data_IF_828274982206
#
_entry.id   IF_828274982206
#
_cell.length_a   1.000
_cell.length_b   1.000
_cell.length_c   1.000
_cell.angle_alpha   90.00
_cell.angle_beta   90.00
_cell.angle_gamma   90.00
#
_symmetry.space_group_name_H-M   'P 1'
#
loop_
_entity.id
_entity.type
_entity.pdbx_description
1 polymer ?
#
# COMPACT_ATOMS: atom_id res chain seq x y z
N UNK A 1 -9.29 -0.73 -12.34
CA UNK A 1 -8.65 -1.65 -11.64
C UNK A 1 -9.13 -1.87 -10.52
N UNK A 2 -10.05 -0.36 -9.93
CA UNK A 2 -10.98 -0.26 -8.66
C UNK A 2 -11.76 -1.62 -8.37
N UNK A 3 -12.23 -2.30 -9.54
CA UNK A 3 -13.36 -3.63 -9.49
C UNK A 3 -12.92 -4.66 -8.59
N UNK A 4 -11.52 -4.47 -9.20
CA UNK A 4 -10.99 -5.81 -8.79
C UNK A 4 -10.35 -5.99 -7.24
N UNK A 5 -9.66 -4.59 -6.69
CA UNK A 5 -9.02 -4.21 -5.84
C UNK A 5 -10.41 -4.30 -4.52
N UNK A 6 -11.62 -3.78 -4.95
CA UNK A 6 -12.71 -4.30 -4.12
C UNK A 6 -13.37 -5.51 -3.86
N UNK A 7 -13.23 -6.11 -4.81
CA UNK A 7 -13.41 -7.60 -4.76
C UNK A 7 -12.80 -7.92 -3.81
N UNK A 8 -11.54 -8.21 -3.87
CA UNK A 8 -10.46 -8.50 -2.93
C UNK A 8 -10.80 -8.35 -1.39
N UNK A 9 -11.18 -6.85 -0.94
CA UNK A 9 -10.80 -6.38 0.19
C UNK A 9 -12.39 -7.09 0.89
N UNK A 10 -13.22 -6.81 -0.41
CA UNK A 10 -14.41 -7.44 0.06
C UNK A 10 -14.72 -9.73 0.67
N UNK A 11 -14.12 -10.12 -0.53
CA UNK A 11 -13.64 -11.38 -0.05
C UNK A 11 -13.04 -11.86 1.36
N UNK A 12 -11.41 -10.63 1.36
CA UNK A 12 -10.95 -10.65 2.72
C UNK A 12 -12.15 -10.88 3.78
N UNK A 13 -12.72 -9.72 4.17
CA UNK A 13 -13.74 -9.05 5.16
C UNK A 13 -14.56 -10.82 5.38
N UNK A 14 -15.60 -11.19 4.18
CA UNK A 14 -16.10 -12.61 4.09
C UNK A 14 -15.16 -13.66 5.46
N UNK A 15 -13.73 -13.86 4.40
CA UNK A 15 -13.05 -14.73 5.41
C UNK A 15 -13.04 -14.81 6.26
N UNK A 16 -12.67 -13.18 7.07
CA UNK A 16 -12.35 -13.07 8.45
C UNK A 16 -13.72 -13.11 9.24
N UNK A 17 -14.52 -13.07 8.98
CA UNK A 17 -16.04 -13.11 9.32
C UNK A 17 -15.95 -14.64 9.79
N UNK A 18 -16.52 -14.94 8.46
CA UNK A 18 -16.53 -16.47 8.14
C UNK A 18 -15.67 -17.38 9.57
N UNK A 19 -14.06 -17.11 9.39
CA UNK A 19 -13.07 -17.67 10.30
C UNK A 19 -13.84 -17.15 12.37
N UNK A 20 -14.04 -16.10 12.24
CA UNK A 20 -14.98 -15.60 13.64
C UNK A 20 -16.11 -16.29 14.37
N UNK A 21 -17.02 -16.87 13.15
CA UNK A 21 -18.49 -17.62 13.18
C UNK A 21 -18.06 -19.17 13.46
N UNK A 22 -17.00 -19.56 13.01
CA UNK A 22 -16.63 -20.86 12.86
C UNK A 22 -16.05 -21.23 14.46
N UNK A 23 -14.92 -20.15 14.90
CA UNK A 23 -14.51 -19.97 16.07
C UNK A 23 -15.63 -19.92 17.85
N UNK A 24 -16.81 -19.16 17.37
CA UNK A 24 -17.85 -19.00 18.18
C UNK A 24 -18.83 -20.19 18.16
N UNK A 25 -18.85 -20.79 17.13
CA UNK A 25 -19.35 -22.01 16.97
C UNK A 25 -19.02 -22.85 18.03
N UNK A 26 -17.19 -23.71 17.74
CA UNK A 26 -16.55 -24.50 18.39
C UNK A 26 -16.29 -23.95 19.85
N UNK A 27 -16.72 -23.01 19.96
CA UNK A 27 -16.97 -22.75 21.98
C UNK A 27 -18.22 -22.89 22.07
N UNK A 28 -19.43 -22.32 21.31
CA UNK A 28 -20.72 -22.83 21.78
C UNK A 28 -21.05 -23.98 22.03
N UNK A 29 -20.05 -25.09 20.96
CA UNK A 29 -20.93 -26.37 20.71
C UNK A 29 -19.95 -26.75 21.87
N UNK A 30 -18.25 -26.62 22.40
CA UNK A 30 -17.77 -26.99 23.20
C UNK A 30 -18.44 -27.07 24.76
N UNK A 31 -19.34 -25.90 25.17
CA UNK A 31 -19.82 -25.70 26.11
C UNK A 31 -20.87 -26.12 26.24
N UNK A 32 -21.39 -26.04 25.30
CA UNK A 32 -22.94 -27.12 25.27
C UNK A 32 -22.48 -28.43 25.51
N UNK A 33 -21.23 -29.25 24.94
CA UNK A 33 -21.21 -30.80 25.29
C UNK A 33 -20.58 -30.84 26.62
N UNK A 34 -19.89 -30.01 27.54
CA UNK A 34 -19.32 -29.82 28.61
C UNK A 34 -20.92 -29.55 29.75
N UNK A 35 -21.99 -29.04 29.72
CA UNK A 35 -22.93 -28.39 29.78
C UNK A 35 -23.73 -30.39 30.11
N UNK A 36 -23.75 -31.10 28.91
CA UNK A 36 -24.26 -32.51 28.72
C UNK A 36 -23.57 -33.83 29.79
N UNK A 37 -22.64 -33.45 29.42
CA UNK A 37 -21.69 -34.45 30.02
C UNK A 37 -21.97 -34.12 31.54
N UNK A 38 -21.76 -33.27 32.31
CA UNK A 38 -22.31 -33.42 33.68
C UNK A 38 -23.90 -33.72 33.84
N UNK A 39 -24.72 -33.45 32.72
CA UNK A 39 -26.09 -33.34 32.93
C UNK A 39 -26.37 -35.00 33.05
N UNK A 40 -25.83 -35.71 31.84
CA UNK A 40 -25.33 -37.62 31.85
C UNK A 40 -24.88 -38.25 33.31
N UNK A 41 -24.00 -37.23 33.32
CA UNK A 41 -22.65 -37.97 35.12
C UNK A 41 -24.25 -37.82 36.23
N UNK A 42 -24.79 -36.81 36.22
CA UNK A 42 -25.46 -36.60 37.48
C UNK A 42 -27.01 -38.26 37.03
N UNK A 43 -27.07 -37.86 36.02
CA UNK A 43 -28.17 -39.11 35.85
C UNK A 43 -27.65 -40.21 36.01
N UNK A 44 -26.94 -40.53 35.60
CA UNK A 44 -25.85 -42.37 35.91
C UNK A 44 -26.11 -42.05 37.28
N UNK A 45 -25.77 -41.35 38.00
CA UNK A 45 -25.69 -41.64 39.38
C UNK A 45 -27.22 -41.75 40.07
N UNK A 46 -28.33 -41.03 39.57
CA UNK A 46 -29.34 -41.73 39.90
C UNK A 46 -29.87 -42.96 39.19
N UNK A 47 -29.51 -43.07 38.51
CA UNK A 47 -30.15 -44.64 37.68
C UNK A 47 -29.48 -45.61 38.27
N UNK A 48 -28.40 -45.48 38.80
CA UNK A 48 -27.37 -46.31 39.59
C UNK A 48 -28.00 -46.88 40.83
N UNK A 49 -29.04 -46.61 41.33
CA UNK A 49 -29.68 -47.06 42.35
C UNK A 49 -31.50 -48.06 41.97
N UNK A 50 -31.39 -48.34 40.47
CA UNK A 50 -32.47 -48.99 40.09
C UNK A 50 -32.07 -50.00 39.75
N UNK A 51 -32.24 -51.58 40.23
CA UNK A 51 -31.74 -52.52 39.94
C UNK A 51 -32.87 -53.35 39.01
N UNK A 52 -34.19 -53.11 38.94
CA UNK A 52 -34.84 -53.37 37.91
C UNK A 52 -34.36 -52.98 36.64
N UNK A 53 -34.85 -54.38 35.46
CA UNK A 53 -33.98 -54.42 33.77
C UNK A 53 -34.27 -53.02 33.42
N UNK A 54 -35.38 -52.11 33.00
CA UNK A 54 -35.65 -50.56 32.59
C UNK A 54 -34.12 -50.23 33.39
N UNK A 55 -33.91 -50.35 34.42
CA UNK A 55 -32.68 -49.37 34.99
C UNK A 55 -31.45 -49.26 34.47
N UNK A 56 -31.36 -51.08 34.39
CA UNK A 56 -29.92 -51.39 33.78
C UNK A 56 -30.00 -50.56 32.35
N UNK A 57 -30.91 -50.99 31.47
CA UNK A 57 -31.02 -50.37 29.78
C UNK A 57 -30.95 -49.05 30.40
N UNK A 58 -31.46 -48.22 30.95
CA UNK A 58 -31.40 -46.78 30.55
C UNK A 58 -29.75 -46.52 31.74
N UNK A 59 -29.36 -47.01 32.21
CA UNK A 59 -27.72 -47.02 32.45
C UNK A 59 -27.06 -47.30 31.31
N UNK A 60 -27.27 -48.48 30.18
CA UNK A 60 -26.35 -48.93 29.15
C UNK A 60 -26.62 -47.32 28.05
N UNK A 61 -28.17 -47.18 27.91
CA UNK A 61 -27.85 -45.91 27.01
C UNK A 61 -27.51 -44.67 27.36
N UNK A 62 -27.27 -44.72 28.81
CA UNK A 62 -26.32 -43.23 29.29
C UNK A 62 -25.06 -43.50 29.04
N UNK A 63 -24.64 -44.51 29.48
CA UNK A 63 -22.99 -44.85 28.77
C UNK A 63 -22.67 -44.95 27.83
N UNK A 64 -23.57 -45.65 26.64
CA UNK A 64 -23.47 -45.01 25.06
C UNK A 64 -23.05 -43.38 24.98
N UNK A 65 -24.27 -42.13 25.41
CA UNK A 65 -24.54 -41.52 25.15
C UNK A 65 -22.60 -40.83 25.64
N UNK A 66 -22.54 -41.22 27.02
CA UNK A 66 -21.38 -40.31 27.95
C UNK A 66 -19.76 -40.88 26.76
N UNK A 67 -20.09 -42.22 25.63
CA UNK A 67 -19.07 -42.56 25.50
C UNK A 67 -19.23 -41.71 24.13
N UNK A 68 -20.05 -41.48 23.30
CA UNK A 68 -20.38 -40.58 21.97
C UNK A 68 -19.90 -39.10 22.46
N UNK A 69 -20.73 -38.55 23.58
CA UNK A 69 -20.29 -37.23 23.69
C UNK A 69 -18.41 -36.94 24.01
N UNK A 70 -17.93 -37.83 24.46
CA UNK A 70 -16.51 -37.80 24.73
C UNK A 70 -16.09 -37.97 23.38
N UNK A 71 -16.44 -38.66 22.54
CA UNK A 71 -15.86 -38.62 21.25
C UNK A 71 -16.05 -37.32 20.24
N UNK A 72 -17.00 -36.43 20.19
CA UNK A 72 -17.43 -35.41 20.08
C UNK A 72 -16.70 -34.01 20.27
N UNK A 73 -16.76 -34.17 21.70
CA UNK A 73 -15.84 -33.45 22.25
C UNK A 73 -14.47 -33.30 21.97
N UNK A 74 -13.52 -34.71 21.63
CA UNK A 74 -12.31 -35.06 21.18
C UNK A 74 -12.56 -34.20 19.66
N UNK A 75 -13.49 -34.66 18.94
CA UNK A 75 -13.60 -34.01 17.44
C UNK A 75 -13.38 -32.08 17.96
N UNK A 76 -13.98 -31.58 18.57
CA UNK A 76 -14.41 -30.12 18.74
C UNK A 76 -13.30 -29.54 18.91
N UNK A 77 -11.89 -30.55 19.55
CA UNK A 77 -10.55 -29.99 20.41
C UNK A 77 -9.42 -30.26 18.75
N UNK A 78 -10.15 -31.02 18.03
CA UNK A 78 -9.13 -31.63 17.21
C UNK A 78 -9.71 -30.19 15.55
N UNK A 79 -11.12 -29.50 15.98
CA UNK A 79 -11.09 -28.64 14.99
C UNK A 79 -10.69 -27.12 15.54
N UNK A 80 -11.01 -26.94 16.66
CA UNK A 80 -10.27 -26.01 17.43
C UNK A 80 -8.72 -26.02 16.82
N UNK A 81 -7.75 -26.76 16.85
CA UNK A 81 -6.74 -26.61 16.58
C UNK A 81 -6.40 -26.66 15.18
N UNK A 82 -7.40 -26.97 14.40
CA UNK A 82 -7.37 -26.59 12.91
C UNK A 82 -7.84 -25.45 12.73
N UNK A 83 -8.90 -24.58 12.64
CA UNK A 83 -9.36 -23.40 13.01
C UNK A 83 -8.06 -22.27 13.02
N UNK A 84 -7.38 -22.55 14.50
CA UNK A 84 -6.22 -22.04 15.11
C UNK A 84 -5.26 -21.82 13.80
N UNK A 85 -4.80 -23.24 13.45
CA UNK A 85 -3.74 -23.39 12.50
C UNK A 85 -3.90 -22.74 11.10
N UNK A 86 -5.30 -22.75 10.67
CA UNK A 86 -5.58 -21.92 9.23
C UNK A 86 -5.66 -20.63 9.56
N UNK A 87 -5.99 -19.96 10.47
CA UNK A 87 -6.27 -18.54 11.05
C UNK A 87 -4.51 -17.93 10.75
N UNK A 88 -3.86 -18.83 11.41
CA UNK A 88 -2.27 -18.36 11.39
C UNK A 88 -1.60 -18.78 10.11
N UNK A 89 -1.83 -19.81 9.00
CA UNK A 89 -1.54 -19.51 7.90
C UNK A 89 -1.66 -18.57 7.26
N UNK A 90 -3.56 -18.41 7.59
CA UNK A 90 -4.05 -17.10 6.74
C UNK A 90 -3.39 -15.59 6.63
N UNK A 91 -2.85 -15.39 8.00
CA UNK A 91 -2.17 -14.50 8.59
C UNK A 91 -1.17 -14.35 8.06
N UNK A 92 -0.20 -15.23 7.87
CA UNK A 92 1.24 -15.31 7.23
C UNK A 92 1.08 -15.43 6.02
N UNK A 93 -0.23 -16.00 5.48
CA UNK A 93 0.18 -15.49 3.66
C UNK A 93 -0.19 -13.87 3.48
N UNK A 94 -1.21 -13.56 4.36
CA UNK A 94 -1.28 -11.77 3.78
C UNK A 94 0.19 -11.35 4.33
N UNK A 95 0.96 -11.24 5.54
CA UNK A 95 2.14 -10.75 6.00
C UNK A 95 3.02 -11.25 4.57
N UNK A 96 3.15 -12.39 3.73
CA UNK A 96 3.97 -12.35 2.61
C UNK A 96 3.54 -11.84 1.81
N UNK A 97 2.26 -11.34 1.82
CA UNK A 97 1.48 -10.27 0.23
C UNK A 97 2.09 -9.55 0.54
N UNK A 98 1.85 -8.67 1.87
CA UNK A 98 2.15 -7.38 2.10
C UNK A 98 3.54 -6.76 1.86
N UNK A 99 4.32 -7.61 2.16
CA UNK A 99 5.96 -8.09 1.37
C UNK A 99 6.20 -8.03 -0.06
N UNK A 100 5.79 -8.58 -0.46
CA UNK A 100 5.92 -8.47 -2.00
C UNK A 100 4.95 -7.50 -2.54
N UNK A 101 4.25 -6.86 -1.78
CA UNK A 101 3.86 -5.51 -2.29
C UNK A 101 4.40 -4.32 -2.27
N UNK A 102 5.01 -4.19 -1.11
CA UNK A 102 6.58 -3.32 -0.49
C UNK A 102 7.44 -3.52 -1.82
N UNK A 103 7.79 -4.93 -2.12
CA UNK A 103 9.04 -5.16 -2.98
C UNK A 103 8.58 -4.81 -3.96
N UNK A 104 7.44 -5.01 -4.79
CA UNK A 104 7.07 -4.42 -5.86
C UNK A 104 7.02 -3.12 -6.10
N UNK A 105 6.70 -2.00 -5.29
CA UNK A 105 6.66 -0.93 -5.25
C UNK A 105 7.87 -0.50 -5.05
N UNK A 106 8.68 -0.84 -4.22
CA UNK A 106 10.63 -0.41 -4.31
C UNK A 106 11.09 -0.75 -5.75
N UNK A 107 10.81 -1.90 -6.21
CA UNK A 107 10.90 -2.01 -7.78
C UNK A 107 10.98 -0.90 -8.97
N UNK A 108 9.52 -0.71 -9.03
CA UNK A 108 9.00 0.47 -9.34
C UNK A 108 9.30 1.86 -9.35
N UNK A 109 9.63 2.02 -7.96
CA UNK A 109 10.18 3.46 -7.33
C UNK A 109 11.98 3.59 -7.80
N UNK A 110 12.37 2.64 -8.06
CA UNK A 110 13.48 2.45 -8.52
C UNK A 110 13.78 2.79 -9.64
N UNK A 111 12.84 1.72 -10.54
CA UNK A 111 12.62 1.90 -12.05
C UNK A 111 11.93 3.35 -12.52
N UNK A 112 11.23 4.06 -11.87
CA UNK A 112 10.68 5.30 -12.17
C UNK A 112 12.02 6.39 -11.96
N UNK A 113 13.20 6.23 -10.91
CA UNK A 113 14.21 6.86 -10.90
C UNK A 113 14.75 7.31 -11.64
N UNK A 114 15.44 5.84 -12.28
CA UNK A 114 16.65 5.53 -12.99
C UNK A 114 16.86 6.56 -14.22
N UNK A 115 16.00 7.51 -14.79
CA UNK A 115 16.36 8.21 -15.59
C UNK A 115 16.78 9.75 -15.06
N UNK A 116 16.74 10.18 -13.97
CA UNK A 116 17.45 10.88 -13.45
C UNK A 116 18.79 10.74 -12.64
N UNK A 117 18.50 9.65 -12.22
CA UNK A 117 19.89 9.36 -11.44
C UNK A 117 20.95 9.31 -12.93
N UNK A 118 20.63 8.99 -13.82
CA UNK A 118 21.47 8.64 -14.99
C UNK A 118 22.24 10.18 -15.50
N UNK A 119 23.48 10.13 -15.83
CA UNK A 119 24.10 11.94 -15.70
C UNK A 119 23.95 12.04 -17.44
N UNK A 120 23.52 11.28 -18.39
CA UNK A 120 23.49 10.93 -19.60
C UNK A 120 22.33 11.26 -20.04
N UNK A 121 21.27 10.58 -19.18
CA UNK A 121 19.98 10.80 -19.57
C UNK A 121 19.31 12.67 -18.89
N UNK A 122 19.88 12.65 -18.05
CA UNK A 122 19.58 14.20 -17.59
C UNK A 122 20.08 14.80 -18.23
N UNK A 123 21.08 14.74 -18.75
CA UNK A 123 21.56 16.15 -19.52
C UNK A 123 20.95 16.61 -20.82
N UNK A 124 20.30 15.22 -21.38
CA UNK A 124 19.15 15.27 -22.40
C UNK A 124 17.99 15.94 -22.05
N UNK A 125 17.73 16.19 -20.66
CA UNK A 125 16.12 16.27 -20.57
C UNK A 125 16.05 17.87 -20.16
N UNK A 126 14.81 18.14 -20.49
CA UNK A 126 14.42 19.57 -20.09
C UNK A 126 14.36 19.96 -18.95
N UNK A 127 14.10 21.04 -18.29
CA UNK A 127 13.91 21.51 -16.83
C UNK A 127 12.31 21.40 -16.17
N UNK A 128 11.40 21.41 -17.66
CA UNK A 128 9.88 20.77 -17.49
C UNK A 128 10.18 19.26 -17.12
N UNK A 129 10.82 18.02 -17.84
CA UNK A 129 11.12 17.09 -18.10
C UNK A 129 11.28 16.65 -15.97
N UNK A 130 12.58 17.48 -15.90
CA UNK A 130 13.36 16.54 -14.99
C UNK A 130 12.53 16.60 -13.40
N UNK A 131 11.19 18.21 -13.54
CA UNK A 131 10.68 18.58 -12.19
C UNK A 131 10.04 17.34 -12.17
N UNK A 132 9.26 17.01 -13.35
CA UNK A 132 8.09 15.99 -13.18
C UNK A 132 8.67 14.76 -13.30
N UNK A 133 10.21 14.36 -13.29
CA UNK A 133 10.54 13.51 -13.42
C UNK A 133 10.85 13.08 -11.65
N UNK A 134 11.17 14.86 -11.10
CA UNK A 134 11.51 14.77 -9.94
C UNK A 134 10.28 13.78 -9.29
N UNK A 135 9.17 14.90 -9.44
CA UNK A 135 7.71 14.89 -8.70
C UNK A 135 7.25 13.25 -8.82
N UNK A 136 7.51 12.67 -9.90
CA UNK A 136 6.95 11.26 -9.79
C UNK A 136 7.73 10.05 -9.20
N UNK A 137 8.82 10.46 -8.88
CA UNK A 137 9.99 9.90 -8.55
C UNK A 137 9.05 9.76 -6.71
N UNK A 138 9.16 11.76 -6.14
CA UNK A 138 9.02 11.58 -4.99
C UNK A 138 7.52 10.44 -4.35
N UNK A 139 6.18 10.82 -5.69
CA UNK A 139 5.46 10.10 -5.40
C UNK A 139 5.38 8.86 -5.09
N UNK A 140 6.32 7.95 -5.95
CA UNK A 140 6.34 6.75 -5.97
C UNK A 140 7.11 6.20 -4.51
N UNK A 141 8.57 6.94 -3.89
CA UNK A 141 8.68 6.93 -3.16
C UNK A 141 8.28 7.18 -1.51
N UNK A 142 7.75 8.13 -1.60
CA UNK A 142 6.56 7.61 -0.73
C UNK A 142 5.36 6.78 -0.24
N UNK A 143 4.93 6.24 -1.56
CA UNK A 143 3.85 4.86 -1.86
C UNK A 143 4.82 4.12 -1.42
N UNK A 144 5.92 3.94 -1.57
CA UNK A 144 6.60 2.63 -0.98
C UNK A 144 7.19 2.65 0.35
N UNK A 145 7.62 3.71 0.68
CA UNK A 145 7.47 3.82 2.24
C UNK A 145 6.59 3.64 2.98
N UNK A 146 4.96 4.10 2.58
CA UNK A 146 3.86 3.77 3.55
C UNK A 146 3.76 2.56 2.96
N UNK A 147 3.98 1.84 2.24
CA UNK A 147 3.48 0.12 2.20
C UNK A 147 4.68 -0.71 3.17
N UNK A 148 5.97 -0.21 3.37
CA UNK A 148 7.08 -0.62 4.21
C UNK A 148 6.36 -0.80 5.29
N UNK A 149 5.99 0.84 5.88
CA UNK A 149 6.04 1.08 7.36
C UNK A 149 4.33 0.15 7.68
N UNK A 150 3.14 0.21 6.87
CA UNK A 150 2.36 -1.04 6.67
C UNK A 150 2.43 -2.55 7.23
N UNK A 151 3.40 -3.15 6.27
CA UNK A 151 3.95 -4.62 6.36
C UNK A 151 4.61 -4.44 7.59
N UNK A 152 5.63 -3.42 7.91
CA UNK A 152 6.65 -3.64 9.23
C UNK A 152 5.57 -3.47 10.67
N UNK A 153 4.55 -3.06 10.77
CA UNK A 153 3.18 -3.15 11.56
C UNK A 153 2.59 -4.22 11.45
N UNK A 154 2.35 -4.86 10.64
CA UNK A 154 1.78 -6.25 10.24
C UNK A 154 2.96 -7.02 11.17
N UNK A 155 4.18 -7.43 10.97
CA UNK A 155 5.24 -8.31 11.28
C UNK A 155 5.34 -8.51 12.56
N UNK A 156 5.01 -6.63 13.05
CA UNK A 156 5.52 -6.70 14.75
C UNK A 156 4.55 -7.25 15.49
N UNK A 157 3.09 -6.98 15.15
CA UNK A 157 2.22 -7.61 15.59
C UNK A 157 1.71 -8.88 15.61
N UNK A 158 2.36 -9.60 14.62
CA UNK A 158 2.68 -11.15 14.55
C UNK A 158 3.76 -11.71 15.46
N UNK A 159 4.65 -11.04 15.11
CA UNK A 159 5.74 -11.44 16.34
C UNK A 159 5.46 -11.24 17.71
N UNK A 160 4.67 -10.52 18.22
CA UNK A 160 4.13 -10.31 19.55
C UNK A 160 3.25 -11.12 19.78
N UNK A 161 2.24 -11.74 18.74
CA UNK A 161 1.07 -12.64 18.88
C UNK A 161 1.86 -14.27 19.11
N UNK A 162 3.20 -14.62 18.37
CA UNK A 162 4.03 -15.60 18.20
C UNK A 162 4.81 -15.85 19.13
N UNK A 163 5.23 -15.05 20.35
CA UNK A 163 5.79 -15.33 21.39
C UNK A 163 5.00 -16.05 22.58
N UNK A 164 4.06 -16.37 22.55
CA UNK A 164 2.43 -17.38 23.14
C UNK A 164 2.12 -18.79 22.65
N UNK A 165 2.86 -18.77 21.40
CA UNK A 165 2.71 -20.18 20.67
C UNK A 165 3.92 -21.61 21.09
N UNK A 166 2.86 -22.26 20.55
CA UNK A 166 4.22 -23.91 20.87
C UNK A 166 5.24 -23.39 20.00
N UNK A 167 5.07 -23.16 18.40
CA UNK A 167 5.62 -23.07 17.47
C UNK A 167 6.55 -21.83 17.55
N UNK A 168 6.71 -20.88 18.62
CA UNK A 168 7.29 -19.61 19.03
C UNK A 168 8.63 -19.44 18.20
N UNK A 169 9.59 -20.15 18.13
CA UNK A 169 10.76 -20.45 17.37
C UNK A 169 10.67 -20.06 16.08
N UNK A 170 9.63 -21.21 15.26
CA UNK A 170 9.83 -21.30 14.10
C UNK A 170 9.05 -20.17 13.66
N UNK A 171 8.27 -19.55 13.87
CA UNK A 171 7.29 -18.24 13.67
C UNK A 171 8.41 -17.08 13.70
N UNK A 172 8.87 -16.78 15.07
CA UNK A 172 10.65 -15.83 15.07
C UNK A 172 11.00 -15.65 14.09
N UNK A 173 11.44 -16.98 13.11
CA UNK A 173 12.59 -16.76 12.21
C UNK A 173 11.96 -16.86 10.98
N UNK A 174 10.50 -17.24 10.85
CA UNK A 174 10.15 -16.62 9.53
C UNK A 174 9.45 -15.31 9.37
N UNK A 175 9.09 -14.79 10.26
CA UNK A 175 9.13 -13.11 10.72
C UNK A 175 10.48 -12.41 10.61
N UNK A 176 11.28 -13.12 10.56
CA UNK A 176 12.56 -12.26 11.08
C UNK A 176 12.99 -12.12 9.06
N UNK A 177 12.81 -13.09 8.86
CA UNK A 177 13.04 -12.98 7.13
C UNK A 177 12.02 -12.34 6.32
N UNK A 178 11.13 -11.89 6.64
CA UNK A 178 9.99 -11.24 6.12
C UNK A 178 10.58 -9.92 6.72
N UNK A 179 11.05 -9.10 7.75
CA UNK A 179 11.58 -8.00 7.94
C UNK A 179 12.59 -7.71 7.65
N UNK A 180 13.78 -8.82 7.28
CA UNK A 180 14.96 -8.55 6.88
C UNK A 180 14.48 -8.07 5.14
N UNK A 181 13.28 -9.04 4.45
CA UNK A 181 13.04 -8.44 3.12
C UNK A 181 12.86 -7.29 2.96
N UNK A 182 11.45 -6.95 3.73
CA UNK A 182 11.25 -5.26 4.14
C UNK A 182 12.35 -3.87 4.33
N UNK A 183 13.35 -4.75 4.95
CA UNK A 183 14.72 -3.81 5.37
C UNK A 183 15.16 -3.58 4.10
N UNK A 184 15.68 -4.51 3.00
CA UNK A 184 16.09 -4.70 1.86
C UNK A 184 15.58 -3.89 0.71
N UNK A 185 13.93 -4.00 0.64
CA UNK A 185 13.07 -3.04 -0.40
C UNK A 185 13.49 -1.25 0.34
N UNK A 186 13.23 -1.20 1.89
CA UNK A 186 13.36 0.29 2.20
C UNK A 186 14.67 0.67 1.81
N UNK A 187 15.83 0.08 1.58
CA UNK A 187 17.39 0.15 1.44
C UNK A 187 17.63 0.86 -0.20
N UNK A 188 17.17 -0.51 -1.03
CA UNK A 188 17.16 -0.27 -2.39
C UNK A 188 16.10 0.94 -2.63
N UNK A 189 15.47 1.29 -2.25
CA UNK A 189 14.58 2.91 -2.57
C UNK A 189 15.16 4.00 -1.76
N UNK A 190 15.95 4.12 -0.87
CA UNK A 190 16.77 5.27 0.57
C UNK A 190 17.33 6.26 -0.17
N UNK A 191 17.91 6.20 -2.05
CA UNK A 191 18.58 6.83 -2.88
C UNK A 191 17.45 8.03 -3.58
N UNK A 192 16.04 7.35 -3.55
CA UNK A 192 15.15 8.28 -4.11
C UNK A 192 14.53 8.98 -3.23
N UNK A 193 14.77 8.91 -2.01
CA UNK A 193 13.97 10.30 -0.81
C UNK A 193 14.37 11.42 -1.25
N UNK A 194 15.71 11.77 -1.59
CA UNK A 194 16.03 13.04 -2.17
C UNK A 194 16.44 12.95 -3.44
N UNK A 195 16.52 14.35 -4.32
CA UNK A 195 16.86 14.28 -5.55
C UNK A 195 18.37 14.97 -5.23
N UNK A 196 18.98 14.23 -6.69
CA UNK A 196 20.67 14.14 -6.04
C UNK A 196 21.41 15.94 -6.25
N UNK A 197 22.22 15.70 -5.96
CA UNK A 197 23.00 17.29 -6.41
C UNK A 197 22.88 17.79 -7.50
N UNK A 198 23.44 16.54 -8.47
CA UNK A 198 23.59 17.02 -9.41
C UNK A 198 22.12 17.53 -10.22
N UNK A 199 21.10 16.53 -10.12
CA UNK A 199 19.62 17.14 -10.52
C UNK A 199 19.35 18.28 -10.13
N UNK A 200 19.41 18.45 -8.79
CA UNK A 200 19.43 20.37 -8.66
C UNK A 200 19.74 21.30 -8.91
N UNK A 201 21.21 21.34 -9.09
CA UNK A 201 22.23 21.83 -10.07
C UNK A 201 21.42 21.93 -11.35
N UNK A 202 21.55 20.67 -12.05
CA UNK A 202 20.84 21.07 -13.72
C UNK A 202 19.19 21.73 -13.98
N UNK A 203 18.45 21.28 -12.46
CA UNK A 203 17.47 21.94 -12.80
C UNK A 203 17.71 23.44 -12.65
N UNK A 204 18.37 24.07 -11.77
CA UNK A 204 18.63 25.70 -11.51
C UNK A 204 19.59 26.19 -13.25
N UNK A 205 20.33 25.83 -13.73
CA UNK A 205 21.01 26.07 -14.80
C UNK A 205 19.90 25.75 -15.84
N UNK A 206 18.96 24.80 -16.30
CA UNK A 206 17.85 24.66 -17.33
C UNK A 206 16.85 25.86 -16.98
N UNK A 207 16.89 26.09 -15.92
CA UNK A 207 15.92 27.46 -15.51
C UNK A 207 16.13 28.37 -16.07
N UNK A 208 17.88 28.87 -15.87
CA UNK A 208 18.62 29.72 -16.00
C UNK A 208 17.90 30.05 -17.87
N UNK A 209 18.48 28.65 -18.67
CA UNK A 209 18.60 28.56 -20.32
C UNK A 209 17.18 28.93 -20.66
N UNK A 210 16.26 28.57 -19.95
CA UNK A 210 14.79 28.56 -20.13
C UNK A 210 14.12 29.98 -20.51
N UNK A 211 14.70 31.06 -19.16
CA UNK A 211 14.34 32.36 -19.17
C UNK A 211 15.10 33.16 -20.35
N UNK A 212 16.35 32.54 -20.43
CA UNK A 212 16.68 33.65 -21.15
C UNK A 212 16.75 33.26 -22.69
N UNK A 213 16.19 32.08 -23.08
CA UNK A 213 15.49 31.37 -24.18
C UNK A 213 14.52 32.54 -24.84
N UNK A 214 13.27 32.52 -23.85
CA UNK A 214 12.04 33.26 -23.67
C UNK A 214 12.29 34.93 -23.98
N UNK A 215 13.63 35.13 -23.11
CA UNK A 215 14.16 36.68 -23.36
C UNK A 215 14.34 37.45 -24.78
N UNK A 216 14.53 35.81 -25.10
CA UNK A 216 15.78 36.10 -26.66
C UNK A 216 14.27 35.98 -27.93
N UNK A 217 13.47 35.14 -27.37
CA UNK A 217 12.53 34.52 -28.40
C UNK A 217 11.32 36.44 -28.10
N UNK A 218 11.46 36.99 -27.22
CA UNK A 218 10.68 38.23 -26.75
C UNK A 218 11.84 39.46 -27.53
N UNK A 219 12.67 39.49 -27.97
CA UNK A 219 13.62 40.43 -28.27
C UNK A 219 13.83 40.16 -29.77
N UNK A 220 13.17 38.94 -30.08
CA UNK A 220 13.29 38.76 -31.65
C UNK A 220 11.90 39.15 -32.24
N UNK A 221 10.57 38.69 -31.45
CA UNK A 221 9.63 39.40 -31.99
C UNK A 221 9.25 41.22 -31.44
N UNK A 222 10.38 41.44 -31.12
CA UNK A 222 10.39 42.89 -31.31
C UNK A 222 11.62 43.61 -32.69
N UNK A 223 12.55 43.05 -32.43
CA UNK A 223 12.83 43.13 -34.34
C UNK A 223 12.29 42.75 -35.17
N UNK A 224 11.40 41.86 -35.16
CA UNK A 224 10.83 41.22 -36.52
C UNK A 224 9.36 42.08 -36.57
N UNK A 225 8.53 42.83 -35.76
CA UNK A 225 7.45 44.28 -35.45
C UNK A 225 8.56 45.12 -36.22
N UNK A 226 9.55 45.54 -35.52
CA UNK A 226 10.18 46.77 -36.09
C UNK A 226 10.41 46.85 -37.73
N UNK A 227 11.15 45.48 -38.23
CA UNK A 227 11.19 45.70 -39.14
C UNK A 227 10.30 45.10 -40.28
N UNK A 228 9.03 45.00 -40.12
CA UNK A 228 7.72 45.26 -40.68
C UNK A 228 6.98 46.79 -40.82
N UNK A 229 7.18 47.66 -39.88
CA UNK A 229 7.05 48.89 -39.10
C UNK A 229 8.23 49.29 -40.33
N UNK A 230 9.47 49.32 -40.43
CA UNK A 230 10.25 49.88 -40.98
C UNK A 230 10.29 49.62 -42.82
N UNK A 231 9.65 48.22 -43.16
CA UNK A 231 8.74 48.39 -44.48
C UNK A 231 7.58 48.89 -45.07
N UNK A 232 7.06 49.04 -44.25
CA UNK A 232 5.42 49.61 -44.48
C UNK A 232 5.62 51.29 -44.13
N UNK A 233 6.97 51.76 -43.47
CA UNK A 233 7.17 53.49 -43.65
C UNK A 233 7.89 53.52 -45.10
N UNK A 234 8.90 52.60 -45.30
CA UNK A 234 9.06 52.72 -46.89
C UNK A 234 8.08 53.16 -48.18
N UNK A 235 6.89 52.22 -47.99
CA UNK A 235 6.23 51.77 -48.94
C UNK A 235 4.75 53.22 -48.89
N UNK A 236 4.62 53.83 -47.43
CA UNK A 236 4.17 54.64 -47.44
C UNK A 236 5.22 56.03 -46.51
N UNK A 237 5.81 56.52 -47.72
CA UNK A 237 6.18 58.06 -47.11
C UNK A 237 5.35 58.74 -46.47
N UNK A 238 5.60 59.14 -45.62
CA UNK A 238 5.20 60.11 -44.94
C UNK A 238 4.54 61.51 -45.83
N UNK A 239 3.16 61.97 -45.38
CA UNK A 239 2.42 62.91 -46.45
C UNK A 239 3.78 64.07 -46.01
N UNK A 240 4.57 64.90 -47.33
CA UNK A 240 5.61 66.10 -47.55
C UNK A 240 4.88 67.30 -46.15
N UNK A 241 5.39 67.43 -45.38
CA UNK A 241 5.15 68.23 -44.54
C UNK A 241 4.83 69.50 -45.06
N UNK A 242 4.08 69.79 -44.82
CA UNK A 242 3.55 70.94 -45.60
C UNK A 242 4.17 71.77 -44.92
N UNK A 243 4.99 72.57 -44.75
CA UNK A 243 5.92 73.60 -44.78
C UNK A 243 5.20 74.73 -43.37
N UNK A 244 5.07 74.43 -42.31
CA UNK A 244 4.56 75.48 -41.61
C UNK A 244 4.44 77.15 -42.24
N UNK A 245 3.51 77.26 -42.38
CA UNK A 245 3.90 78.93 -43.08
C UNK A 245 4.02 79.98 -42.09
N UNK A 246 5.53 80.28 -42.35
CA UNK A 246 6.04 81.13 -41.87
C UNK A 246 5.11 82.48 -41.62
N UNK A 247 4.72 82.57 -40.35
CA UNK A 247 4.10 84.13 -39.84
C UNK A 247 4.44 84.94 -40.05
N UNK A 248 4.12 85.58 -41.48
CA UNK A 248 4.79 86.80 -42.02
C UNK A 248 4.50 87.93 -40.72
N UNK A 249 5.66 88.37 -40.17
CA UNK A 249 5.66 88.94 -39.32
C UNK A 249 5.13 90.65 -39.65
N UNK A 250 4.06 90.77 -39.22
CA UNK A 250 3.20 91.95 -39.42
C UNK A 250 4.34 93.43 -39.14
N UNK A 251 4.67 93.75 -39.83
CA UNK A 251 5.24 95.18 -39.83
C UNK A 251 3.92 96.29 -39.41
N UNK A 252 4.95 97.06 -38.39
CA UNK A 252 4.56 98.01 -37.56
C UNK A 252 3.87 99.24 -39.04
#
# INVERSE_FOLDING_TARGET
MDSVAKAIKEAKTAVDEAQGEEEEALKTAGRAAALAKVAISMKLLEVKRFTAEAGIQAQRSLQEHQQSLQGSLAEIEVLKKQAAEQKEVSKRKEANRKVAEAEALAEKADQTSAPIFDDEKLATMSALDIRQAGDVNQKAYKETIDAVNQAQRMITMLQIEAKNKENAAELAAEYAKLQARLRQAEANVSHCASLPEPVQKQLVLKGFIDEVESKVKAAEGKVETAEQLGKEAEEKPLPEQEEPAVPQAGGM
#
